data_IF_848426370393
#
_entry.id   IF_848426370393
#
_cell.length_a   1.000
_cell.length_b   1.000
_cell.length_c   1.000
_cell.angle_alpha   90.00
_cell.angle_beta   90.00
_cell.angle_gamma   90.00
#
_symmetry.space_group_name_H-M   'P 1'
#
loop_
_entity.id
_entity.type
_entity.pdbx_description
1 polymer ?
#
# COMPACT_ATOMS: atom_id res chain seq x y z
N UNK A 1 -26.38 -44.90 -23.93
CA UNK A 1 -26.74 -43.25 -24.08
C UNK A 1 -25.30 -42.46 -22.97
N UNK A 2 -24.97 -43.41 -21.60
CA UNK A 2 -23.85 -42.33 -20.85
C UNK A 2 -22.73 -41.98 -21.92
N UNK A 3 -22.54 -42.96 -22.63
CA UNK A 3 -21.26 -42.36 -23.99
C UNK A 3 -21.82 -40.79 -24.87
N UNK A 4 -23.18 -41.13 -25.42
CA UNK A 4 -23.51 -40.25 -26.28
C UNK A 4 -24.19 -38.95 -25.34
N UNK A 5 -23.80 -38.82 -23.90
CA UNK A 5 -23.92 -37.89 -22.83
C UNK A 5 -23.22 -37.03 -22.91
N UNK A 6 -21.95 -38.15 -22.45
CA UNK A 6 -20.63 -37.50 -22.40
C UNK A 6 -19.86 -36.60 -23.48
N UNK A 7 -19.66 -37.05 -24.89
CA UNK A 7 -19.59 -36.65 -25.98
C UNK A 7 -20.28 -35.17 -26.67
N UNK A 8 -21.80 -35.33 -26.13
CA UNK A 8 -22.74 -34.11 -26.51
C UNK A 8 -22.28 -33.22 -24.98
N UNK A 9 -22.31 -33.41 -24.46
CA UNK A 9 -21.90 -32.59 -23.48
C UNK A 9 -20.27 -31.72 -23.25
N UNK A 10 -19.48 -32.94 -23.59
CA UNK A 10 -18.08 -32.08 -24.11
C UNK A 10 -17.84 -31.24 -25.16
N UNK A 11 -18.73 -31.39 -26.61
CA UNK A 11 -19.06 -30.26 -27.43
C UNK A 11 -19.68 -29.65 -27.24
N UNK A 12 -20.89 -29.74 -26.51
CA UNK A 12 -21.94 -28.43 -25.64
C UNK A 12 -21.01 -27.53 -25.10
N UNK A 13 -20.12 -28.47 -24.25
CA UNK A 13 -19.57 -26.99 -23.18
C UNK A 13 -18.13 -26.41 -23.69
N UNK A 14 -17.49 -27.18 -25.14
CA UNK A 14 -16.33 -26.71 -25.34
C UNK A 14 -17.27 -25.43 -26.53
N UNK A 15 -17.95 -26.04 -27.29
CA UNK A 15 -18.49 -24.92 -28.44
C UNK A 15 -19.16 -23.92 -27.60
N UNK A 16 -20.22 -24.11 -27.21
CA UNK A 16 -21.38 -23.50 -26.20
C UNK A 16 -21.03 -22.04 -25.29
N UNK A 17 -19.58 -22.58 -24.21
CA UNK A 17 -19.17 -22.08 -23.67
C UNK A 17 -17.73 -21.96 -23.34
N UNK A 18 -16.73 -22.34 -23.65
CA UNK A 18 -15.56 -21.99 -23.35
C UNK A 18 -14.60 -21.46 -24.65
N UNK A 19 -14.89 -22.06 -25.69
CA UNK A 19 -14.13 -21.22 -26.97
C UNK A 19 -14.91 -19.93 -27.14
N UNK A 20 -16.10 -19.27 -27.17
CA UNK A 20 -16.62 -18.45 -27.23
C UNK A 20 -16.01 -17.47 -26.26
N UNK A 21 -16.11 -17.71 -24.94
CA UNK A 21 -15.35 -17.43 -23.65
C UNK A 21 -14.05 -16.53 -23.93
N UNK A 22 -12.98 -17.72 -24.80
CA UNK A 22 -11.71 -17.25 -24.82
C UNK A 22 -11.38 -16.41 -25.69
N UNK A 23 -12.14 -16.77 -26.49
CA UNK A 23 -12.44 -15.84 -27.71
C UNK A 23 -12.81 -13.91 -27.19
N UNK A 24 -13.75 -14.09 -26.53
CA UNK A 24 -14.25 -12.51 -25.96
C UNK A 24 -12.89 -12.32 -25.19
N UNK A 25 -12.05 -12.78 -23.71
CA UNK A 25 -11.26 -12.62 -23.14
C UNK A 25 -10.12 -12.09 -24.31
N UNK A 26 -9.80 -12.74 -25.51
CA UNK A 26 -8.63 -12.33 -26.32
C UNK A 26 -8.92 -11.02 -26.92
N UNK A 27 -10.08 -11.19 -27.52
CA UNK A 27 -10.68 -9.45 -27.81
C UNK A 27 -12.16 -8.66 -27.51
N UNK A 28 -11.73 -8.66 -26.03
CA UNK A 28 -12.31 -7.84 -25.33
C UNK A 28 -12.88 -6.65 -25.80
N UNK A 29 -11.86 -5.70 -26.32
CA UNK A 29 -12.30 -4.59 -26.63
C UNK A 29 -13.61 -4.48 -28.00
N UNK A 30 -13.16 -5.32 -28.86
CA UNK A 30 -13.85 -5.23 -30.30
C UNK A 30 -15.73 -6.09 -29.58
N UNK A 31 -15.44 -6.79 -29.33
CA UNK A 31 -16.60 -8.07 -28.19
C UNK A 31 -17.47 -7.06 -27.58
N UNK A 32 -16.98 -6.45 -26.64
CA UNK A 32 -18.01 -5.35 -25.64
C UNK A 32 -18.31 -4.50 -26.71
N UNK A 33 -17.83 -3.85 -27.72
CA UNK A 33 -18.31 -2.67 -28.76
C UNK A 33 -19.59 -3.38 -29.47
N UNK A 34 -19.31 -4.98 -29.73
CA UNK A 34 -20.52 -5.52 -30.50
C UNK A 34 -21.33 -5.75 -29.88
N UNK A 35 -21.39 -6.23 -28.69
CA UNK A 35 -22.42 -6.34 -27.52
C UNK A 35 -22.99 -5.58 -26.73
N UNK A 36 -22.60 -4.15 -26.77
CA UNK A 36 -22.89 -3.34 -25.59
C UNK A 36 -24.37 -2.55 -26.37
N UNK A 37 -24.59 -3.02 -27.70
CA UNK A 37 -25.99 -2.39 -28.17
C UNK A 37 -27.56 -3.01 -27.50
N UNK A 38 -26.62 -4.90 -27.73
CA UNK A 38 -27.83 -5.63 -26.91
C UNK A 38 -28.22 -5.58 -25.57
N UNK A 39 -26.96 -5.04 -24.83
CA UNK A 39 -27.07 -4.84 -23.58
C UNK A 39 -27.18 -4.32 -23.05
N UNK A 40 -27.29 -2.87 -23.73
CA UNK A 40 -28.11 -1.79 -23.42
C UNK A 40 -29.66 -1.81 -23.94
N UNK A 41 -30.11 -2.70 -24.82
CA UNK A 41 -31.78 -3.15 -25.10
C UNK A 41 -32.07 -3.57 -23.57
N UNK A 42 -31.36 -4.39 -23.49
CA UNK A 42 -31.87 -5.53 -22.26
C UNK A 42 -31.96 -4.60 -20.55
N UNK A 43 -30.95 -3.93 -21.04
CA UNK A 43 -30.86 -3.38 -19.72
C UNK A 43 -32.21 -2.04 -19.50
N UNK A 44 -32.33 -1.31 -20.39
CA UNK A 44 -33.10 -0.44 -20.74
C UNK A 44 -34.72 -1.45 -20.37
N UNK A 45 -34.96 -2.84 -20.82
CA UNK A 45 -36.05 -3.13 -20.88
C UNK A 45 -36.32 -3.74 -19.13
N UNK A 46 -35.47 -4.03 -18.96
CA UNK A 46 -34.99 -4.56 -17.17
C UNK A 46 -34.99 -3.46 -16.50
N UNK A 47 -35.01 -2.24 -16.36
CA UNK A 47 -34.99 -0.67 -15.72
C UNK A 47 -36.26 -0.71 -15.04
N UNK A 48 -37.09 -0.62 -15.74
CA UNK A 48 -38.59 -0.42 -14.80
C UNK A 48 -38.80 -1.29 -13.46
N UNK A 49 -38.47 -2.74 -14.03
CA UNK A 49 -38.44 -3.51 -12.97
C UNK A 49 -37.27 -3.53 -12.22
N UNK A 50 -36.17 -3.27 -12.20
CA UNK A 50 -35.22 -3.26 -11.66
C UNK A 50 -35.37 -0.98 -10.43
N UNK A 51 -36.05 -0.76 -11.02
CA UNK A 51 -36.36 0.88 -10.73
C UNK A 51 -36.77 0.40 -9.39
N UNK A 52 -38.32 -0.21 -9.61
CA UNK A 52 -39.24 -0.41 -8.49
C UNK A 52 -38.64 -1.61 -7.67
N UNK A 53 -38.00 -2.32 -7.68
CA UNK A 53 -37.33 -2.93 -6.36
C UNK A 53 -36.26 -2.14 -5.91
N UNK A 54 -35.49 -1.28 -6.20
CA UNK A 54 -34.53 0.00 -5.81
C UNK A 54 -35.33 0.87 -4.88
N UNK A 55 -36.33 1.26 -5.32
CA UNK A 55 -37.46 2.17 -4.82
C UNK A 55 -38.14 1.44 -3.49
N UNK A 56 -38.42 0.11 -3.71
CA UNK A 56 -38.33 -0.59 -2.45
C UNK A 56 -37.70 -0.85 -1.67
N UNK A 57 -36.16 -1.25 -2.04
CA UNK A 57 -35.32 -1.38 -1.36
C UNK A 57 -34.63 -0.17 -0.14
N UNK A 58 -34.76 0.56 -1.12
CA UNK A 58 -34.61 2.51 -0.70
C UNK A 58 -35.72 2.98 0.68
N UNK A 59 -36.71 2.36 0.01
CA UNK A 59 -37.79 2.70 0.97
C UNK A 59 -38.01 2.20 2.57
N UNK A 60 -37.37 0.79 2.56
CA UNK A 60 -36.80 0.04 3.91
C UNK A 60 -35.93 0.85 4.16
N UNK A 61 -34.60 0.69 3.59
CA UNK A 61 -33.26 1.66 4.44
C UNK A 61 -33.86 2.81 5.23
N UNK A 62 -34.44 3.71 4.71
CA UNK A 62 -35.21 4.66 4.71
C UNK A 62 -36.15 4.59 6.04
N UNK A 63 -36.99 3.76 6.20
CA UNK A 63 -37.94 3.45 7.48
C UNK A 63 -36.55 2.82 8.74
N UNK A 64 -35.17 2.28 8.33
CA UNK A 64 -34.24 2.11 9.34
C UNK A 64 -33.37 3.48 9.64
N UNK A 65 -33.93 4.28 8.95
CA UNK A 65 -33.37 5.89 9.45
C UNK A 65 -31.28 5.55 8.58
N UNK A 66 -31.26 4.86 8.00
CA UNK A 66 -30.26 4.82 7.01
C UNK A 66 -30.22 5.75 5.83
N UNK A 67 -29.20 6.33 5.40
CA UNK A 67 -29.13 7.02 3.61
C UNK A 67 -29.03 5.48 2.80
N UNK A 68 -29.86 5.70 1.79
CA UNK A 68 -29.47 4.46 0.23
C UNK A 68 -28.69 5.23 0.00
N UNK A 69 -28.06 6.25 -0.02
CA UNK A 69 -26.81 6.89 -1.35
C UNK A 69 -25.84 7.11 -0.52
N UNK A 70 -25.79 6.58 0.72
CA UNK A 70 -24.22 6.41 1.38
C UNK A 70 -23.55 5.76 0.49
N UNK A 71 -22.66 6.04 0.03
CA UNK A 71 -21.49 5.81 -1.41
C UNK A 71 -20.93 4.36 -0.68
N UNK A 72 -20.92 3.49 -2.03
CA UNK A 72 -20.45 2.09 -1.97
C UNK A 72 -19.26 2.09 -2.95
N UNK A 73 -18.60 3.26 -3.67
CA UNK A 73 -17.51 3.71 -3.92
C UNK A 73 -16.04 3.69 -3.44
N UNK A 74 -16.24 3.95 -1.75
CA UNK A 74 -14.73 4.00 -1.29
C UNK A 74 -14.12 2.57 -1.31
N UNK A 75 -13.50 2.03 -2.38
CA UNK A 75 -12.14 1.25 -1.93
C UNK A 75 -11.45 1.27 -0.96
N UNK A 76 -12.16 0.15 -0.33
CA UNK A 76 -11.10 -0.14 1.15
C UNK A 76 -9.44 -0.43 0.64
N UNK A 77 -9.04 -0.06 1.87
CA UNK A 77 -7.49 -1.04 1.73
C UNK A 77 -7.39 -2.68 1.88
N UNK A 78 -8.90 -3.06 2.71
CA UNK A 78 -9.05 -4.82 1.97
C UNK A 78 -8.97 -5.53 0.85
N UNK A 79 -9.78 -4.64 0.16
CA UNK A 79 -10.26 -4.33 -1.16
C UNK A 79 -8.86 -4.00 -2.43
N UNK A 80 -7.86 -3.18 -1.86
CA UNK A 80 -7.13 -3.18 -2.57
C UNK A 80 -5.84 -4.59 -2.28
N UNK A 81 -5.62 -4.62 -1.13
CA UNK A 81 -4.77 -6.30 -0.50
C UNK A 81 -5.55 -7.38 -1.26
N UNK A 82 -6.74 -7.21 -1.40
CA UNK A 82 -7.27 -8.58 -2.34
C UNK A 82 -6.70 -8.57 -3.56
N UNK A 83 -6.90 -7.17 -4.75
CA UNK A 83 -6.45 -6.97 -5.70
C UNK A 83 -4.88 -7.35 -6.27
N UNK A 84 -4.07 -7.15 -4.93
CA UNK A 84 -2.40 -7.41 -4.95
C UNK A 84 -2.68 -8.70 -4.55
N UNK A 85 -2.79 -9.22 -4.35
CA UNK A 85 -2.56 -10.73 -3.69
C UNK A 85 -3.45 -11.76 -5.37
N UNK A 86 -4.49 -11.07 -5.86
CA UNK A 86 -4.80 -11.68 -7.09
C UNK A 86 -3.75 -11.83 -8.28
N UNK A 87 -3.40 -10.51 -8.16
CA UNK A 87 -1.95 -10.05 -8.90
C UNK A 87 -0.82 -10.76 -9.20
N UNK A 88 -0.44 -11.16 -7.87
CA UNK A 88 0.58 -11.71 -7.29
C UNK A 88 0.49 -13.29 -7.66
N UNK A 89 -0.77 -14.30 -7.49
CA UNK A 89 -1.19 -15.50 -7.75
C UNK A 89 -0.95 -15.46 -9.52
N UNK A 90 -1.08 -14.35 -10.46
CA UNK A 90 -1.52 -14.84 -11.66
C UNK A 90 0.04 -14.14 -12.22
N UNK A 91 0.94 -14.09 -11.12
CA UNK A 91 2.23 -13.58 -11.48
C UNK A 91 2.65 -12.46 -12.37
N UNK A 92 1.88 -11.62 -12.03
CA UNK A 92 1.63 -10.31 -12.65
C UNK A 92 2.14 -9.26 -11.47
N UNK A 93 2.56 -9.44 -9.90
CA UNK A 93 3.14 -8.52 -9.02
C UNK A 93 3.98 -9.73 -8.43
N UNK A 94 5.24 -9.06 -8.33
CA UNK A 94 6.59 -10.48 -7.59
C UNK A 94 5.89 -10.28 -5.81
N UNK A 95 6.59 -11.31 -5.26
CA UNK A 95 6.62 -11.26 -3.86
C UNK A 95 7.00 -10.03 -2.98
N UNK A 96 7.98 -9.04 -3.53
CA UNK A 96 8.85 -8.11 -3.17
C UNK A 96 8.08 -7.28 -3.05
N UNK A 97 6.98 -7.05 -4.10
CA UNK A 97 5.81 -5.41 -4.23
C UNK A 97 4.98 -5.52 -3.50
N UNK A 98 4.44 -7.16 -3.62
CA UNK A 98 3.39 -7.76 -2.74
C UNK A 98 3.92 -7.25 -1.10
N UNK A 99 5.41 -7.29 -1.03
CA UNK A 99 6.07 -7.30 0.70
C UNK A 99 5.72 -5.22 0.98
N UNK A 100 6.24 -4.74 0.16
CA UNK A 100 6.82 -3.52 -0.50
C UNK A 100 5.09 -2.89 0.00
N UNK A 101 3.72 -3.11 -0.97
CA UNK A 101 2.51 -2.28 -0.53
C UNK A 101 2.18 -2.85 1.22
N UNK A 102 2.43 -3.69 1.26
CA UNK A 102 1.97 -4.09 2.54
C UNK A 102 3.02 -3.28 3.71
N UNK A 103 4.13 -3.15 3.72
CA UNK A 103 4.80 -2.36 4.16
C UNK A 103 4.23 -1.43 4.31
N UNK A 104 3.84 -0.51 3.00
CA UNK A 104 3.35 0.96 3.05
C UNK A 104 1.87 1.16 3.87
N UNK A 105 1.14 0.05 3.67
CA UNK A 105 0.14 0.43 4.93
C UNK A 105 0.42 -0.02 5.99
N UNK A 106 1.10 -0.35 7.04
CA UNK A 106 1.46 -0.83 8.05
C UNK A 106 2.46 0.46 8.54
N UNK A 107 3.37 1.16 7.35
CA UNK A 107 3.98 2.29 7.66
C UNK A 107 2.90 3.31 8.41
N UNK A 108 1.70 3.72 7.60
CA UNK A 108 0.60 4.94 7.87
C UNK A 108 0.16 4.50 9.48
N UNK A 109 -0.05 3.39 9.98
CA UNK A 109 -0.69 3.00 10.81
C UNK A 109 0.51 2.78 12.14
N UNK A 110 1.70 2.90 12.12
CA UNK A 110 2.86 3.41 12.34
C UNK A 110 3.12 4.75 13.38
N UNK A 111 2.79 4.44 14.87
CA UNK A 111 3.16 5.59 15.53
C UNK A 111 4.67 5.62 15.56
N UNK A 112 5.25 7.02 15.88
CA UNK A 112 6.48 7.29 16.02
C UNK A 112 6.99 6.65 17.56
N UNK A 113 6.30 6.53 18.44
CA UNK A 113 6.47 5.65 19.61
C UNK A 113 6.97 4.64 19.49
N UNK A 114 5.99 3.82 18.47
CA UNK A 114 6.55 2.30 18.70
C UNK A 114 8.20 1.91 17.77
N UNK A 115 8.86 2.85 17.24
CA UNK A 115 9.69 2.70 16.25
C UNK A 115 10.97 3.70 16.95
N UNK A 116 10.81 4.75 17.68
CA UNK A 116 12.31 5.59 18.47
C UNK A 116 12.84 4.90 19.15
N UNK A 117 13.95 5.37 19.29
CA UNK A 117 14.96 4.89 20.55
C UNK A 117 14.34 5.39 21.54
N UNK A 118 13.98 4.50 22.69
CA UNK A 118 13.83 5.21 24.14
C UNK A 118 14.87 6.13 24.76
N UNK A 119 14.41 7.29 25.50
CA UNK A 119 15.43 8.05 25.65
C UNK A 119 16.49 7.22 26.50
N UNK A 120 16.17 5.87 27.36
CA UNK A 120 17.14 5.68 28.30
C UNK A 120 17.91 5.04 27.61
N UNK A 121 18.24 4.91 26.37
CA UNK A 121 19.09 3.92 25.49
C UNK A 121 19.58 4.75 23.84
N UNK A 122 19.05 6.55 24.90
CA UNK A 122 19.74 7.34 23.58
C UNK A 122 21.35 7.44 24.21
N UNK A 123 22.05 7.33 23.05
CA UNK A 123 23.42 7.63 23.46
C UNK A 123 23.49 9.48 23.14
N UNK A 124 23.94 10.13 24.04
CA UNK A 124 23.74 11.74 24.01
C UNK A 124 24.77 12.24 24.48
N UNK A 125 25.94 13.07 23.80
CA UNK A 125 26.31 14.16 24.35
C UNK A 125 26.36 15.30 24.59
N UNK A 126 27.26 16.10 26.31
CA UNK A 126 27.24 17.13 26.66
C UNK A 126 27.51 18.25 25.58
N UNK A 127 27.01 19.46 25.23
CA UNK A 127 27.83 20.71 24.84
C UNK A 127 28.88 20.93 25.34
N UNK A 128 29.29 20.86 26.41
CA UNK A 128 30.31 20.82 27.15
C UNK A 128 31.41 20.03 26.59
N UNK A 129 31.30 18.80 26.17
CA UNK A 129 32.03 18.01 25.46
C UNK A 129 33.05 17.89 24.60
N UNK A 130 34.54 17.41 24.82
CA UNK A 130 35.00 17.83 23.71
C UNK A 130 34.95 16.95 22.53
N UNK A 131 35.60 17.39 21.05
CA UNK A 131 35.63 16.82 20.21
C UNK A 131 35.76 15.46 19.95
N UNK A 132 36.79 15.42 21.09
CA UNK A 132 37.02 13.76 20.73
C UNK A 132 36.32 13.20 21.59
N UNK A 133 35.89 13.06 22.23
CA UNK A 133 34.98 12.56 23.32
C UNK A 133 33.47 11.84 22.23
N UNK A 134 33.26 13.16 21.55
CA UNK A 134 31.98 12.71 20.45
C UNK A 134 32.30 12.02 19.48
N UNK A 135 33.24 11.65 18.95
CA UNK A 135 34.37 10.98 18.11
C UNK A 135 34.19 9.65 18.40
N UNK A 136 35.10 9.62 19.66
CA UNK A 136 34.99 7.94 20.27
C UNK A 136 33.32 7.95 20.48
N UNK A 137 32.66 8.27 20.98
CA UNK A 137 31.51 7.72 21.03
C UNK A 137 30.84 7.32 19.90
N UNK A 138 31.51 8.12 18.61
CA UNK A 138 30.43 7.79 17.27
C UNK A 138 31.42 6.18 16.84
N UNK A 139 32.62 6.53 17.23
CA UNK A 139 33.45 5.55 16.56
C UNK A 139 32.76 4.14 17.69
N UNK A 140 32.63 4.21 18.52
CA UNK A 140 32.32 3.19 19.54
C UNK A 140 30.91 2.25 18.94
N UNK A 141 30.09 3.00 18.57
CA UNK A 141 28.64 3.01 18.42
C UNK A 141 28.09 2.50 17.13
N UNK A 142 28.91 3.77 16.10
CA UNK A 142 28.87 3.51 14.80
C UNK A 142 27.57 4.61 14.48
N UNK A 143 27.38 5.46 15.47
CA UNK A 143 26.70 6.59 15.12
C UNK A 143 26.78 7.50 14.10
N UNK A 144 25.93 7.89 13.04
CA UNK A 144 26.13 8.86 12.48
C UNK A 144 25.84 10.40 12.56
N UNK A 145 24.80 10.81 13.50
CA UNK A 145 24.20 11.52 14.15
C UNK A 145 23.97 11.25 15.68
N UNK A 146 24.43 12.09 16.75
CA UNK A 146 24.20 12.28 18.27
C UNK A 146 23.23 13.57 18.57
N UNK A 147 22.61 13.11 18.81
CA UNK A 147 22.13 14.85 19.66
C UNK A 147 23.09 14.81 21.07
N UNK A 148 22.94 16.84 20.86
CA UNK A 148 23.58 17.04 22.30
C UNK A 148 22.79 18.02 23.29
N UNK A 149 22.68 17.63 24.38
CA UNK A 149 21.94 18.18 25.36
C UNK A 149 22.81 19.08 26.09
N UNK A 150 21.92 20.18 27.31
CA UNK A 150 22.24 21.05 27.63
C UNK A 150 21.95 21.00 28.92
N UNK A 151 22.82 20.76 29.94
CA UNK A 151 22.71 20.50 31.56
C UNK A 151 21.53 19.01 31.83
N UNK A 152 20.49 18.72 31.14
CA UNK A 152 20.00 17.60 31.51
C UNK A 152 19.63 17.18 29.89
N UNK A 153 20.01 15.85 29.94
CA UNK A 153 19.57 14.96 28.97
C UNK A 153 18.52 15.02 28.14
N UNK A 154 16.94 15.37 28.78
CA UNK A 154 16.27 15.98 28.59
C UNK A 154 15.95 16.69 27.66
N UNK A 155 17.35 18.21 27.92
CA UNK A 155 17.02 19.58 27.35
C UNK A 155 18.29 19.50 25.75
N UNK A 156 17.38 18.45 24.91
CA UNK A 156 18.25 18.45 23.74
C UNK A 156 18.12 19.79 23.05
N UNK A 157 19.64 20.52 22.45
CA UNK A 157 19.91 21.64 22.16
C UNK A 157 20.15 21.54 20.42
N UNK A 158 20.09 19.70 20.21
CA UNK A 158 21.13 20.11 18.63
C UNK A 158 21.44 18.29 18.42
N UNK A 159 22.04 18.63 17.18
CA UNK A 159 22.15 17.42 16.73
C UNK A 159 23.69 17.36 15.72
N UNK A 160 24.65 16.85 16.41
CA UNK A 160 26.42 16.41 15.52
C UNK A 160 25.96 15.55 14.51
N UNK A 161 26.07 16.40 13.20
CA UNK A 161 26.50 15.13 12.04
C UNK A 161 27.82 14.95 12.57
N UNK A 162 28.30 13.35 12.47
CA UNK A 162 29.95 12.79 12.78
C UNK A 162 30.55 13.47 11.40
N UNK A 163 30.14 13.50 9.97
CA UNK A 163 30.71 14.08 8.67
C UNK A 163 31.52 15.10 8.78
N UNK A 164 30.69 16.14 9.50
CA UNK A 164 31.14 17.81 10.05
C UNK A 164 32.38 17.11 10.58
N UNK A 165 32.00 17.17 11.85
CA UNK A 165 33.48 16.61 12.14
C UNK A 165 34.89 16.41 11.12
N UNK A 166 34.89 15.72 10.48
CA UNK A 166 36.14 15.47 9.40
C UNK A 166 36.12 16.61 8.42
N UNK A 167 35.36 17.42 8.18
CA UNK A 167 35.39 18.59 7.88
C UNK A 167 36.80 19.74 9.04
N UNK A 168 36.48 19.71 10.33
CA UNK A 168 36.93 20.47 11.09
C UNK A 168 38.28 19.74 11.34
N UNK A 169 38.19 18.59 11.43
CA UNK A 169 40.24 17.48 11.51
C UNK A 169 41.10 18.48 10.58
N UNK A 170 40.30 17.92 8.76
CA UNK A 170 41.63 18.85 8.19
C UNK A 170 41.80 19.82 8.11
N UNK A 171 40.77 21.17 8.72
CA UNK A 171 40.76 22.02 9.00
C UNK A 171 42.12 22.78 9.39
N UNK A 172 41.83 22.18 10.79
CA UNK A 172 42.99 22.42 11.94
C UNK A 172 44.15 22.01 11.56
N UNK A 173 44.71 20.71 10.87
CA UNK A 173 45.62 20.76 10.12
C UNK A 173 46.63 21.17 8.95
N UNK A 174 45.28 22.44 8.63
CA UNK A 174 46.30 23.44 7.60
C UNK A 174 46.33 24.96 9.03
N UNK A 175 45.99 24.97 9.35
CA UNK A 175 46.22 25.86 10.35
C UNK A 175 47.40 26.11 11.42
N UNK A 176 47.58 24.61 11.49
CA UNK A 176 49.11 24.11 11.91
C UNK A 176 50.50 24.30 11.21
N UNK A 177 50.15 24.29 9.57
CA UNK A 177 51.13 24.28 8.61
C UNK A 177 51.43 25.61 7.55
N UNK A 178 50.95 26.34 8.53
CA UNK A 178 50.75 27.95 7.68
C UNK A 178 51.34 28.82 9.02
#
# INVERSE_FOLDING_TARGET
TILITLVMSYFSLVLGELAPKKFAMQKSEKISFAVTPILLGFSKLTKPFVKLLSASTNLIVRMFGLDPNADEETVTEEEIRMMVDVGQEKGVIEDSQKEMINNVFEFDDIDVADIMTHRTDMECVDVEDSLQDVVKTSMEHGYSRIPVYEEDPDNVVGIIYIKDLLNMSVQSDRKQNA
#
